data_IF_717410964090
#
_entry.id   IF_717410964090
#
_cell.length_a   1.000
_cell.length_b   1.000
_cell.length_c   1.000
_cell.angle_alpha   90.00
_cell.angle_beta   90.00
_cell.angle_gamma   90.00
#
_symmetry.space_group_name_H-M   'P 1'
#
loop_
_entity.id
_entity.type
_entity.pdbx_description
1 polymer ?
#
# COMPACT_ATOMS: atom_id res chain seq x y z
N UNK A 1 2.41 8.51 2.32
CA UNK A 1 1.11 7.82 1.76
C UNK A 1 -0.58 8.68 1.89
N UNK A 2 -0.72 9.01 0.58
CA UNK A 2 -2.12 9.36 0.86
C UNK A 2 -3.01 8.45 0.30
N UNK A 3 -4.36 8.60 1.14
CA UNK A 3 -5.37 7.77 1.10
C UNK A 3 -6.49 8.56 0.71
N UNK A 4 -7.71 8.59 -0.19
CA UNK A 4 -8.86 9.38 0.21
C UNK A 4 -9.81 8.33 -0.42
N UNK A 5 -11.48 8.33 0.49
CA UNK A 5 -12.55 8.07 0.63
C UNK A 5 -13.47 8.81 -0.21
N UNK A 6 -15.12 8.32 0.13
CA UNK A 6 -15.69 9.55 -0.95
C UNK A 6 -15.92 10.75 -0.03
N UNK A 7 -15.76 10.23 1.69
CA UNK A 7 -15.98 11.71 2.52
C UNK A 7 -14.77 12.36 3.29
N UNK A 8 -13.39 11.60 3.08
CA UNK A 8 -12.68 12.13 3.68
C UNK A 8 -11.36 11.53 3.17
N UNK A 9 -10.20 12.70 3.22
CA UNK A 9 -9.23 12.62 3.46
C UNK A 9 -7.95 11.81 3.85
N UNK A 10 -6.97 11.31 4.10
CA UNK A 10 -6.08 10.60 4.96
C UNK A 10 -4.56 11.20 4.26
N UNK A 11 -4.17 11.50 5.21
CA UNK A 11 -2.41 11.87 5.07
C UNK A 11 -1.30 10.70 5.85
N UNK A 12 -0.93 9.75 5.99
CA UNK A 12 0.09 8.49 6.62
C UNK A 12 1.07 8.60 6.04
N UNK A 13 1.62 9.15 7.70
CA UNK A 13 3.13 8.95 7.85
C UNK A 13 3.58 7.39 7.99
N UNK A 14 4.65 7.32 6.81
CA UNK A 14 5.10 6.29 6.75
C UNK A 14 6.43 5.70 6.38
N UNK A 15 6.98 6.72 7.16
CA UNK A 15 8.45 6.79 8.07
C UNK A 15 8.11 5.97 9.30
N UNK A 16 7.27 6.57 10.32
CA UNK A 16 6.87 6.50 11.92
C UNK A 16 6.38 5.53 11.38
N UNK A 17 5.17 4.87 10.71
CA UNK A 17 4.32 3.67 10.79
C UNK A 17 4.79 2.83 9.78
N UNK A 18 6.10 2.14 9.59
CA UNK A 18 6.76 1.41 8.90
C UNK A 18 6.44 0.62 8.68
N UNK A 19 6.19 -0.24 10.46
CA UNK A 19 6.20 -1.62 10.98
C UNK A 19 4.57 -2.16 10.61
N UNK A 20 3.90 -0.92 10.91
CA UNK A 20 2.15 -1.35 11.00
C UNK A 20 1.23 -1.23 9.81
N UNK A 21 2.24 -0.70 8.59
CA UNK A 21 1.48 -0.32 7.83
C UNK A 21 1.25 -1.69 6.60
N UNK A 22 1.01 -2.91 7.26
CA UNK A 22 1.16 -4.09 7.09
C UNK A 22 -0.26 -4.39 7.20
N UNK A 23 -1.65 -3.87 8.02
CA UNK A 23 -2.80 -4.06 8.08
C UNK A 23 -3.32 -3.60 7.45
N UNK A 24 -2.72 -2.82 6.69
CA UNK A 24 -3.70 -2.12 4.67
C UNK A 24 -3.77 -3.06 4.49
N UNK A 25 -3.19 -4.10 4.46
CA UNK A 25 -3.33 -5.63 3.23
C UNK A 25 -4.76 -5.87 3.18
N UNK A 26 -5.05 -5.73 4.02
CA UNK A 26 -6.74 -6.68 3.77
C UNK A 26 -7.80 -5.85 3.33
N UNK A 27 -7.16 -4.41 3.35
CA UNK A 27 -7.63 -3.33 2.07
C UNK A 27 -7.81 -3.50 1.15
N UNK A 28 -6.13 -3.33 0.65
CA UNK A 28 -5.30 -3.40 -0.17
C UNK A 28 -5.11 -4.80 -1.28
N UNK A 29 -5.58 -5.70 -0.78
CA UNK A 29 -6.16 -7.09 -1.32
C UNK A 29 -7.03 -7.18 -1.79
N UNK A 30 -8.05 -7.09 -1.31
CA UNK A 30 -9.95 -7.14 -1.40
C UNK A 30 -10.28 -6.85 -2.68
N UNK A 31 -10.41 -8.11 -3.53
CA UNK A 31 -11.26 -7.71 -4.45
C UNK A 31 -12.42 -7.32 -5.11
N UNK A 32 -12.96 -7.28 -4.12
CA UNK A 32 -14.17 -5.98 -3.49
C UNK A 32 -14.10 -4.61 -3.74
N UNK A 33 -12.73 -4.40 -3.42
CA UNK A 33 -12.82 -3.00 -2.83
C UNK A 33 -11.93 -2.43 -4.33
N UNK A 34 -12.17 -1.40 -5.13
CA UNK A 34 -10.87 -0.93 -6.24
C UNK A 34 -10.70 0.32 -5.62
N UNK A 35 -9.19 0.10 -5.93
CA UNK A 35 -7.93 0.97 -5.75
C UNK A 35 -8.15 1.56 -7.04
N UNK A 36 -8.10 3.13 -7.14
CA UNK A 36 -7.70 4.18 -7.29
C UNK A 36 -6.48 4.88 -7.81
N UNK A 37 -5.58 4.46 -8.38
CA UNK A 37 -3.77 4.87 -7.99
C UNK A 37 -3.89 6.24 -9.30
N UNK A 38 -3.57 7.25 -9.18
CA UNK A 38 -3.22 8.26 -10.39
C UNK A 38 -1.28 8.17 -10.50
N UNK A 39 -1.42 6.97 -11.66
CA UNK A 39 -0.01 7.02 -12.44
C UNK A 39 0.42 7.74 -12.95
N UNK A 40 0.71 8.91 -13.06
CA UNK A 40 1.39 10.24 -13.10
C UNK A 40 2.46 9.74 -13.08
N UNK A 41 3.15 9.42 -12.70
CA UNK A 41 4.42 8.98 -12.11
C UNK A 41 4.84 7.22 -12.19
N UNK A 42 6.10 7.32 -12.99
CA UNK A 42 6.08 5.65 -13.22
C UNK A 42 6.91 5.01 -11.78
N UNK A 43 7.23 6.05 -10.97
CA UNK A 43 8.00 5.59 -9.71
C UNK A 43 7.27 4.81 -8.82
N UNK A 44 5.34 5.07 -8.71
CA UNK A 44 4.49 4.44 -7.46
C UNK A 44 4.24 3.17 -7.39
N UNK A 45 4.65 2.23 -8.66
CA UNK A 45 4.36 0.75 -9.03
C UNK A 45 5.25 0.26 -8.52
N UNK A 46 6.39 0.54 -8.22
CA UNK A 46 7.32 -0.52 -8.13
C UNK A 46 7.50 -0.34 -6.28
N UNK A 47 6.53 0.64 -5.50
CA UNK A 47 6.84 0.69 -4.30
C UNK A 47 5.38 -0.41 -3.92
N UNK A 48 4.80 -0.37 -4.24
CA UNK A 48 3.13 -1.27 -4.17
C UNK A 48 3.67 -2.50 -4.50
N UNK A 49 4.14 -2.94 -5.81
CA UNK A 49 4.89 -4.31 -6.18
C UNK A 49 5.83 -5.28 -4.63
N UNK A 50 6.61 -4.00 -4.02
CA UNK A 50 7.41 -4.49 -2.76
C UNK A 50 6.24 -4.83 -1.63
N UNK A 51 5.17 -4.35 -1.31
CA UNK A 51 4.38 -4.42 -0.65
C UNK A 51 3.62 -5.51 -0.84
N UNK A 52 3.27 -5.96 -2.01
CA UNK A 52 2.61 -7.21 -2.43
C UNK A 52 3.70 -8.72 -2.31
N UNK A 53 4.90 -8.49 -3.08
CA UNK A 53 5.98 -9.49 -2.74
C UNK A 53 7.10 -9.27 -1.80
N UNK A 54 6.42 -9.80 -0.50
CA UNK A 54 7.23 -9.59 0.90
C UNK A 54 7.56 -11.91 0.34
N UNK A 55 9.07 -12.32 0.96
CA UNK A 55 9.84 -13.12 0.27
C UNK A 55 9.69 -13.80 1.47
N UNK A 56 8.62 -15.19 0.72
CA UNK A 56 8.67 -16.66 1.51
C UNK A 56 9.92 -17.41 0.99
N UNK A 57 11.50 -17.27 1.59
CA UNK A 57 12.10 -17.86 1.32
C UNK A 57 13.44 -17.15 2.35
N UNK A 58 13.56 -17.78 3.90
CA UNK A 58 14.09 -19.13 3.59
C UNK A 58 15.72 -19.32 3.58
N UNK A 59 16.22 -19.04 5.30
CA UNK A 59 17.41 -19.34 5.77
C UNK A 59 17.28 -21.00 5.48
N UNK A 60 18.81 -21.20 4.55
CA UNK A 60 19.79 -22.45 4.71
C UNK A 60 20.63 -22.14 3.14
#
# INVERSE_FOLDING_TARGET
MQISTRSHDYLVDTLELRGDLQCLNTVFTDPNIVKVSLSIRSSQTETLSKFKTGPLQGFT
#
